data_IF_274510697589
#
_entry.id   IF_274510697589
#
_cell.length_a   1.000
_cell.length_b   1.000
_cell.length_c   1.000
_cell.angle_alpha   90.00
_cell.angle_beta   90.00
_cell.angle_gamma   90.00
#
_symmetry.space_group_name_H-M   'P 1'
#
loop_
_entity.id
_entity.type
_entity.pdbx_description
1 polymer ?
#
# COMPACT_ATOMS: atom_id res chain seq x y z
N UNK A 1 55.68 -13.44 21.90
CA UNK A 1 54.77 -13.74 22.73
C UNK A 1 53.70 -12.62 22.96
N UNK A 2 53.10 -12.49 21.82
CA UNK A 2 51.95 -11.92 21.71
C UNK A 2 51.43 -12.02 20.25
N UNK A 3 50.31 -13.27 20.31
CA UNK A 3 49.47 -13.64 18.90
C UNK A 3 48.00 -14.54 19.44
N UNK A 4 48.07 -14.61 20.82
CA UNK A 4 47.04 -15.76 20.97
C UNK A 4 45.92 -15.37 22.64
N UNK A 5 46.06 -14.36 22.00
CA UNK A 5 44.54 -13.28 23.10
C UNK A 5 43.10 -12.85 22.18
N UNK A 6 43.35 -13.10 21.19
CA UNK A 6 41.95 -12.59 20.37
C UNK A 6 41.08 -13.71 19.90
N UNK A 7 41.11 -15.19 20.80
CA UNK A 7 39.76 -15.95 20.00
C UNK A 7 38.76 -16.15 21.29
N UNK A 8 38.82 -15.27 21.94
CA UNK A 8 38.00 -15.63 23.79
C UNK A 8 36.92 -14.51 23.56
N UNK A 9 36.98 -13.23 22.69
CA UNK A 9 35.89 -12.40 23.19
C UNK A 9 34.99 -12.45 21.95
N UNK A 10 34.99 -13.10 20.93
CA UNK A 10 33.95 -13.08 20.09
C UNK A 10 32.68 -14.15 20.54
N UNK A 11 33.17 -15.03 21.00
CA UNK A 11 31.60 -15.86 21.64
C UNK A 11 31.09 -15.55 22.25
N UNK A 12 30.94 -14.38 23.06
CA UNK A 12 30.43 -13.84 23.92
C UNK A 12 29.43 -12.57 23.87
N UNK A 13 28.98 -12.49 22.60
CA UNK A 13 28.99 -11.30 21.80
C UNK A 13 27.66 -11.56 20.98
N UNK A 14 27.60 -12.71 20.97
CA UNK A 14 26.57 -13.53 20.29
C UNK A 14 25.53 -14.37 20.97
N UNK A 15 25.27 -13.86 22.62
CA UNK A 15 24.31 -14.40 23.51
C UNK A 15 23.43 -13.52 23.91
N UNK A 16 23.38 -12.49 23.57
CA UNK A 16 23.02 -11.14 24.01
C UNK A 16 22.18 -10.67 22.81
N UNK A 17 22.55 -10.83 21.65
CA UNK A 17 21.54 -10.61 20.35
C UNK A 17 20.02 -10.86 20.26
N UNK A 18 19.68 -11.99 20.60
CA UNK A 18 18.31 -12.72 20.65
C UNK A 18 17.28 -12.17 21.81
N UNK A 19 17.60 -10.89 22.67
CA UNK A 19 16.72 -10.59 23.39
C UNK A 19 17.00 -9.09 23.79
N UNK A 20 17.09 -8.79 22.13
CA UNK A 20 16.79 -7.14 21.90
C UNK A 20 15.17 -7.37 22.23
N UNK A 21 14.90 -6.50 22.98
CA UNK A 21 13.09 -6.42 23.51
C UNK A 21 12.44 -6.40 22.64
N UNK A 22 11.77 -7.46 21.97
CA UNK A 22 10.06 -7.59 21.62
C UNK A 22 9.64 -6.96 22.15
N UNK A 23 9.07 -5.65 22.18
CA UNK A 23 8.06 -5.01 22.73
C UNK A 23 6.88 -5.75 22.54
N UNK A 24 6.12 -6.50 24.00
CA UNK A 24 4.76 -6.92 23.71
C UNK A 24 3.97 -6.42 22.54
N UNK A 25 3.68 -7.94 21.78
CA UNK A 25 2.42 -7.21 20.65
C UNK A 25 1.75 -6.43 21.60
N UNK A 26 0.91 -5.72 21.21
CA UNK A 26 -0.19 -5.20 21.18
C UNK A 26 -1.39 -5.28 21.45
N UNK A 27 -2.21 -5.40 22.27
CA UNK A 27 -3.44 -6.21 22.08
C UNK A 27 -4.36 -5.50 22.64
N UNK A 28 -5.84 -5.69 22.32
CA UNK A 28 -7.07 -4.99 22.97
C UNK A 28 -8.17 -6.41 23.73
N UNK A 29 -8.77 -5.88 24.66
CA UNK A 29 -9.48 -6.82 25.33
C UNK A 29 -11.13 -6.63 24.86
N UNK A 30 -11.97 -7.45 24.19
CA UNK A 30 -13.34 -7.34 24.39
C UNK A 30 -14.12 -7.06 25.47
N UNK A 31 -14.73 -6.62 25.69
CA UNK A 31 -15.66 -6.19 27.16
C UNK A 31 -16.76 -7.22 27.00
N UNK A 32 -16.16 -8.79 26.50
CA UNK A 32 -17.03 -9.64 26.49
C UNK A 32 -17.04 -11.24 27.14
N UNK A 33 -17.69 -11.84 28.00
CA UNK A 33 -17.42 -13.00 27.69
C UNK A 33 -17.73 -13.78 27.34
N UNK A 34 -16.89 -14.87 26.48
CA UNK A 34 -17.67 -15.76 25.65
C UNK A 34 -17.69 -16.59 25.99
N UNK A 35 -19.18 -17.38 25.38
CA UNK A 35 -19.60 -18.71 26.00
C UNK A 35 -18.71 -20.27 25.19
N UNK A 36 -18.96 -21.44 25.79
CA UNK A 36 -18.35 -22.33 25.51
C UNK A 36 -19.45 -23.26 24.63
N UNK A 37 -19.21 -24.17 24.00
CA UNK A 37 -20.33 -25.22 24.17
C UNK A 37 -20.87 -25.68 25.47
N UNK A 38 -22.49 -26.52 25.26
CA UNK A 38 -22.63 -26.98 26.45
C UNK A 38 -22.01 -27.59 27.26
N UNK A 39 -20.78 -28.54 26.32
CA UNK A 39 -20.09 -29.24 27.05
C UNK A 39 -18.93 -28.97 27.67
N UNK A 40 -19.10 -27.73 27.67
CA UNK A 40 -18.03 -26.82 28.46
C UNK A 40 -16.96 -26.68 27.57
N UNK A 41 -16.74 -27.05 25.76
CA UNK A 41 -15.43 -27.22 25.44
C UNK A 41 -15.26 -25.65 24.67
N UNK A 42 -14.21 -24.71 25.00
CA UNK A 42 -14.36 -23.43 24.42
C UNK A 42 -14.17 -23.80 22.55
N UNK A 43 -14.86 -22.98 21.48
CA UNK A 43 -14.80 -22.85 20.29
C UNK A 43 -13.40 -22.62 19.55
N UNK A 44 -12.17 -22.35 20.38
CA UNK A 44 -10.96 -21.99 20.11
C UNK A 44 -9.80 -23.10 20.83
N UNK A 45 -8.99 -23.88 20.10
CA UNK A 45 -8.33 -24.74 20.32
C UNK A 45 -7.08 -23.89 21.41
N UNK A 46 -7.16 -25.09 22.20
CA UNK A 46 -6.31 -25.31 23.44
C UNK A 46 -4.44 -25.07 22.97
N UNK A 47 -3.69 -23.97 23.03
CA UNK A 47 -2.07 -23.99 22.72
C UNK A 47 -1.55 -23.95 24.16
N UNK A 48 -1.75 -24.20 25.14
CA UNK A 48 -1.35 -24.49 26.66
C UNK A 48 -0.05 -25.55 26.43
N UNK A 49 0.90 -25.76 27.04
CA UNK A 49 1.63 -26.41 27.08
C UNK A 49 2.69 -26.72 25.88
N UNK A 50 1.90 -26.09 24.60
CA UNK A 50 2.87 -25.58 23.40
C UNK A 50 4.13 -25.05 23.01
N UNK A 51 3.72 -23.68 23.71
CA UNK A 51 4.77 -23.03 23.58
C UNK A 51 5.99 -22.71 24.98
N UNK A 52 7.02 -22.74 24.97
CA UNK A 52 7.90 -22.21 26.36
C UNK A 52 7.31 -21.19 26.86
N UNK A 53 6.71 -20.54 26.69
CA UNK A 53 6.28 -19.29 27.29
C UNK A 53 4.52 -19.73 28.08
N UNK A 54 4.47 -20.98 27.83
CA UNK A 54 3.32 -21.94 27.98
C UNK A 54 3.23 -22.88 28.62
N UNK A 55 4.62 -23.45 29.38
CA UNK A 55 4.84 -23.98 30.02
C UNK A 55 4.17 -24.03 31.62
N UNK A 56 4.19 -24.91 32.39
CA UNK A 56 4.20 -25.11 33.91
C UNK A 56 2.53 -24.66 34.24
N UNK A 57 2.48 -24.56 35.82
CA UNK A 57 0.82 -24.65 35.99
C UNK A 57 0.66 -23.05 35.67
N UNK A 58 -0.70 -23.05 35.16
CA UNK A 58 -1.04 -21.90 34.46
C UNK A 58 -1.58 -20.53 35.84
N UNK A 59 -1.99 -21.57 37.23
CA UNK A 59 -2.50 -20.58 38.32
C UNK A 59 -1.16 -19.61 38.71
N UNK A 60 0.16 -19.88 38.26
CA UNK A 60 1.45 -19.44 39.30
C UNK A 60 1.94 -18.83 37.67
N UNK A 61 1.46 -18.78 36.36
CA UNK A 61 1.88 -18.11 35.69
C UNK A 61 1.40 -16.55 35.55
N UNK A 62 2.89 -15.89 35.84
CA UNK A 62 3.12 -14.10 35.56
C UNK A 62 2.60 -13.64 34.24
N UNK A 63 1.75 -12.77 34.25
CA UNK A 63 1.63 -12.08 33.01
C UNK A 63 0.80 -12.71 31.61
N UNK A 64 -0.33 -13.77 31.96
CA UNK A 64 -0.68 -14.74 31.35
C UNK A 64 -1.18 -14.32 30.47
N UNK A 65 -2.00 -13.05 29.76
CA UNK A 65 -2.41 -12.10 28.69
C UNK A 65 -0.95 -11.91 27.93
N UNK A 66 0.34 -11.68 28.27
CA UNK A 66 1.16 -11.37 27.34
C UNK A 66 2.16 -12.63 27.38
N UNK A 67 1.62 -13.74 28.10
CA UNK A 67 2.50 -15.00 27.37
C UNK A 67 1.45 -15.59 25.94
N UNK A 68 0.55 -15.48 26.53
CA UNK A 68 -0.49 -15.98 25.30
C UNK A 68 -0.55 -15.21 24.52
N UNK A 69 -0.40 -14.22 24.59
CA UNK A 69 -0.13 -13.08 23.18
C UNK A 69 1.44 -13.16 22.41
N UNK A 70 1.86 -13.77 22.56
CA UNK A 70 3.43 -14.10 22.50
C UNK A 70 3.35 -14.76 21.95
N UNK A 71 2.96 -16.00 23.12
CA UNK A 71 2.81 -17.68 21.73
C UNK A 71 2.15 -17.78 20.64
N UNK A 72 0.98 -17.10 21.14
CA UNK A 72 -0.31 -16.43 19.89
C UNK A 72 0.30 -15.78 18.01
N UNK A 73 0.75 -14.58 18.07
CA UNK A 73 1.75 -14.20 17.53
C UNK A 73 2.82 -14.86 16.77
N UNK A 74 3.66 -15.70 17.48
CA UNK A 74 5.02 -16.56 16.93
C UNK A 74 4.21 -17.28 16.77
N UNK A 75 3.07 -17.53 16.45
CA UNK A 75 2.48 -19.16 15.53
C UNK A 75 1.51 -18.10 14.05
N UNK A 76 1.45 -16.77 14.25
CA UNK A 76 0.66 -16.34 12.98
C UNK A 76 -0.48 -16.00 13.21
N UNK A 77 -1.00 -16.10 14.66
CA UNK A 77 -2.34 -16.29 15.40
C UNK A 77 -2.37 -14.48 16.20
N UNK A 78 -3.83 -13.83 15.28
CA UNK A 78 -4.41 -12.53 15.66
C UNK A 78 -4.93 -12.72 17.10
N UNK A 79 -5.97 -13.66 17.19
CA UNK A 79 -6.72 -14.10 17.94
C UNK A 79 -6.39 -14.98 19.06
N UNK A 80 -6.56 -14.23 20.33
CA UNK A 80 -6.37 -15.67 21.27
C UNK A 80 -7.38 -15.75 22.75
N UNK A 81 -7.36 -16.03 23.18
CA UNK A 81 -7.95 -15.89 24.75
C UNK A 81 -7.13 -16.82 25.91
N UNK A 82 -7.57 -16.10 27.35
CA UNK A 82 -7.96 -16.87 28.29
C UNK A 82 -8.62 -17.38 29.01
N UNK A 83 -8.58 -18.48 29.21
CA UNK A 83 -10.24 -19.33 29.53
C UNK A 83 -9.57 -20.24 31.12
N UNK A 84 -10.41 -20.87 31.66
CA UNK A 84 -10.12 -21.58 33.24
C UNK A 84 -9.14 -20.55 33.85
N UNK A 85 -8.90 -19.75 34.50
CA UNK A 85 -8.21 -19.08 35.10
C UNK A 85 -6.53 -19.03 34.71
N UNK A 86 -6.82 -18.56 33.04
CA UNK A 86 -5.38 -18.65 32.46
C UNK A 86 -5.07 -19.06 31.87
N UNK A 87 -5.76 -20.19 30.95
CA UNK A 87 -5.37 -21.17 29.73
C UNK A 87 -5.59 -20.91 28.48
N UNK A 88 -4.43 -20.93 27.79
CA UNK A 88 -3.74 -20.36 26.82
C UNK A 88 -5.06 -20.72 25.65
N UNK A 89 -5.55 -19.95 24.76
CA UNK A 89 -6.41 -20.65 23.49
C UNK A 89 -6.28 -20.06 22.34
N UNK A 90 -6.10 -20.40 21.24
CA UNK A 90 -5.30 -19.66 20.12
C UNK A 90 -5.58 -20.53 18.91
N UNK A 91 -5.77 -20.06 17.59
CA UNK A 91 -5.52 -20.87 16.53
C UNK A 91 -5.33 -20.33 15.28
N UNK A 92 -5.40 -20.51 13.95
CA UNK A 92 -5.72 -20.01 12.98
C UNK A 92 -7.09 -19.47 12.40
N UNK A 93 -8.10 -20.36 12.85
CA UNK A 93 -9.09 -19.66 12.77
C UNK A 93 -10.19 -18.98 13.67
N UNK A 94 -9.29 -18.89 15.05
CA UNK A 94 -9.34 -17.79 16.50
C UNK A 94 -10.44 -16.57 16.24
N UNK A 95 -9.98 -15.96 15.08
CA UNK A 95 -10.56 -14.73 14.59
C UNK A 95 -12.41 -14.57 14.12
N UNK A 96 -12.21 -16.38 13.70
CA UNK A 96 -14.18 -16.51 13.21
C UNK A 96 -14.77 -17.03 13.99
N UNK A 97 -13.86 -18.40 14.77
CA UNK A 97 -14.72 -18.60 15.95
C UNK A 97 -14.96 -18.57 17.05
N UNK A 98 -14.39 -17.70 17.64
CA UNK A 98 -14.49 -17.41 19.05
C UNK A 98 -15.49 -17.06 19.76
N UNK A 99 -16.83 -16.33 18.85
CA UNK A 99 -18.06 -15.79 19.11
C UNK A 99 -18.72 -17.00 19.05
N UNK A 100 -18.17 -17.98 18.57
CA UNK A 100 -19.62 -19.21 17.74
C UNK A 100 -20.91 -19.52 18.57
N UNK A 101 -20.51 -19.67 20.06
CA UNK A 101 -21.89 -19.92 20.89
C UNK A 101 -22.36 -18.45 21.62
N UNK A 102 -22.19 -17.10 21.45
CA UNK A 102 -22.34 -16.12 21.81
C UNK A 102 -21.45 -15.73 22.90
N UNK A 103 -22.34 -14.65 23.19
CA UNK A 103 -21.04 -13.74 24.55
C UNK A 103 -22.38 -13.23 25.67
N UNK A 104 -21.35 -12.96 26.68
CA UNK A 104 -22.69 -11.65 27.58
C UNK A 104 -21.36 -10.62 27.70
N UNK A 105 -22.07 -9.30 27.41
CA UNK A 105 -21.17 -8.21 27.57
C UNK A 105 -20.75 -8.35 29.28
N UNK A 106 -19.48 -7.81 29.40
CA UNK A 106 -18.95 -7.75 31.07
C UNK A 106 -19.39 -6.72 32.06
N UNK A 107 -19.96 -5.75 31.12
CA UNK A 107 -19.91 -4.70 32.41
C UNK A 107 -20.82 -4.38 32.61
N UNK A 108 -20.96 -4.65 34.03
CA UNK A 108 -21.92 -3.61 35.25
C UNK A 108 -22.10 -2.66 34.73
N UNK A 109 -23.44 -1.47 34.33
CA UNK A 109 -23.58 -0.50 34.91
C UNK A 109 -24.10 -0.43 36.03
N UNK A 110 -23.57 0.18 37.16
CA UNK A 110 -24.01 0.61 38.27
C UNK A 110 -24.05 2.14 38.49
N UNK A 111 -25.56 2.70 38.48
CA UNK A 111 -25.71 4.03 38.51
C UNK A 111 -26.04 4.18 39.96
N UNK A 112 -25.52 5.42 40.61
CA UNK A 112 -25.84 5.43 41.86
C UNK A 112 -26.65 6.75 42.00
N UNK A 113 -28.14 6.76 42.55
CA UNK A 113 -29.20 7.72 42.93
C UNK A 113 -28.82 8.72 44.18
N UNK A 114 -28.24 9.54 44.14
CA UNK A 114 -27.89 10.53 45.25
C UNK A 114 -27.97 12.20 45.02
N UNK A 115 -29.13 12.52 44.84
CA UNK A 115 -29.74 14.01 44.79
C UNK A 115 -29.21 14.69 45.94
N UNK A 116 -28.09 15.41 45.89
CA UNK A 116 -28.54 16.94 46.75
C UNK A 116 -28.03 18.47 46.14
N UNK A 117 -29.24 19.06 46.01
CA UNK A 117 -29.25 20.38 44.90
C UNK A 117 -28.58 20.36 43.82
N UNK A 118 -29.26 19.84 43.19
CA UNK A 118 -29.92 20.11 41.20
C UNK A 118 -29.49 19.27 40.30
N UNK A 119 -28.32 18.23 40.40
CA UNK A 119 -27.86 17.55 39.69
C UNK A 119 -27.23 16.08 39.63
N UNK A 120 -27.58 15.31 39.78
CA UNK A 120 -27.07 14.04 39.88
C UNK A 120 -27.57 12.78 39.35
N UNK A 121 -26.83 12.65 38.01
CA UNK A 121 -26.05 11.03 37.87
C UNK A 121 -24.70 11.42 37.85
N UNK A 122 -24.12 9.64 38.61
CA UNK A 122 -23.01 9.39 38.13
C UNK A 122 -22.96 7.74 37.45
N UNK A 123 -22.86 7.23 36.78
CA UNK A 123 -22.81 5.94 36.80
C UNK A 123 -21.57 5.18 36.62
N UNK A 124 -21.00 4.45 37.28
CA UNK A 124 -19.54 3.43 37.31
C UNK A 124 -20.02 2.29 36.39
N UNK A 125 -18.56 1.81 35.51
CA UNK A 125 -19.29 0.15 34.68
C UNK A 125 -18.19 -0.74 35.54
N UNK A 126 -18.45 -1.22 35.93
CA UNK A 126 -17.14 -2.39 36.90
C UNK A 126 -17.40 -3.94 36.08
N UNK A 127 -16.47 -4.04 35.84
CA UNK A 127 -16.57 -5.31 35.12
C UNK A 127 -16.44 -7.07 36.22
N UNK A 128 -17.86 -7.22 36.56
CA UNK A 128 -17.78 -8.38 37.54
C UNK A 128 -17.71 -9.90 37.28
N UNK A 129 -18.50 -9.80 35.80
CA UNK A 129 -18.72 -11.64 35.30
C UNK A 129 -17.59 -12.21 34.70
N UNK A 130 -16.79 -11.23 34.18
CA UNK A 130 -15.84 -12.12 33.23
C UNK A 130 -14.27 -11.78 34.24
N UNK A 131 -14.52 -11.14 35.49
CA UNK A 131 -13.51 -11.29 35.72
C UNK A 131 -12.51 -9.70 35.34
N UNK A 132 -11.35 -9.55 35.77
CA UNK A 132 -10.58 -8.25 35.32
C UNK A 132 -9.78 -8.38 33.64
N UNK A 133 -9.79 -9.96 32.98
CA UNK A 133 -9.01 -10.20 32.14
C UNK A 133 -8.32 -10.81 31.88
N UNK A 134 -7.06 -10.93 32.91
CA UNK A 134 -5.90 -10.84 33.36
C UNK A 134 -5.85 -12.76 33.59
N UNK A 135 -6.42 -13.50 33.33
CA UNK A 135 -6.85 -14.71 33.72
C UNK A 135 -6.91 -15.06 34.89
N UNK A 136 -7.73 -14.65 35.32
CA UNK A 136 -8.58 -14.33 37.13
C UNK A 136 -9.89 -15.12 37.01
N UNK A 137 -10.69 -14.63 35.85
CA UNK A 137 -12.07 -15.97 35.11
C UNK A 137 -12.26 -17.38 34.97
N UNK A 138 -13.11 -18.13 34.92
CA UNK A 138 -13.51 -19.06 34.57
C UNK A 138 -13.83 -19.22 33.14
N UNK A 139 -14.10 -17.65 32.75
CA UNK A 139 -15.09 -17.54 31.21
C UNK A 139 -13.95 -17.02 30.52
N UNK A 140 -14.17 -17.40 29.08
CA UNK A 140 -13.34 -17.30 28.27
C UNK A 140 -13.58 -16.02 27.68
N UNK A 141 -11.96 -15.05 27.85
CA UNK A 141 -11.86 -13.88 27.89
C UNK A 141 -10.74 -13.73 26.23
N UNK A 142 -11.53 -13.13 25.21
CA UNK A 142 -10.86 -12.88 24.05
C UNK A 142 -10.23 -11.21 23.69
N UNK A 143 -9.14 -11.81 23.21
CA UNK A 143 -8.19 -10.45 23.01
C UNK A 143 -8.54 -10.77 21.48
N UNK A 144 -7.89 -9.27 20.62
CA UNK A 144 -6.94 -9.16 19.17
C UNK A 144 -5.96 -8.80 19.31
N UNK A 145 -4.71 -8.87 18.21
CA UNK A 145 -3.11 -8.61 18.17
C UNK A 145 -3.49 -7.29 17.31
N UNK A 146 -3.05 -6.16 18.00
CA UNK A 146 -3.01 -4.68 17.07
C UNK A 146 -2.23 -5.24 15.89
N UNK A 147 -2.81 -5.15 14.42
CA UNK A 147 -1.96 -5.27 13.57
C UNK A 147 -1.60 -3.53 12.68
N UNK A 148 -0.40 -3.33 12.07
CA UNK A 148 -0.02 -2.30 11.48
C UNK A 148 0.43 -2.91 10.00
N UNK A 149 -0.73 -2.14 8.82
CA UNK A 149 -0.24 -2.67 7.47
C UNK A 149 1.21 -1.86 7.17
N UNK A 150 1.78 -3.03 5.95
CA UNK A 150 3.36 -2.47 5.67
C UNK A 150 3.09 -3.04 3.87
N UNK A 151 4.05 -2.32 3.76
CA UNK A 151 4.02 -2.50 2.15
C UNK A 151 5.35 -3.12 1.90
N UNK A 152 5.35 -4.23 1.04
CA UNK A 152 6.73 -4.56 0.18
C UNK A 152 6.70 -4.32 -1.33
N UNK A 153 7.73 -3.60 -1.76
CA UNK A 153 8.27 -3.69 -3.03
C UNK A 153 8.81 -5.13 -3.95
N UNK A 154 7.73 -5.95 -4.11
CA UNK A 154 8.81 -7.02 -4.76
C UNK A 154 9.24 -7.24 -5.80
N UNK A 155 9.91 -7.20 -7.32
CA UNK A 155 10.82 -7.51 -8.16
C UNK A 155 10.41 -8.76 -8.89
N UNK A 156 9.98 -8.91 -9.62
CA UNK A 156 9.33 -9.97 -10.84
C UNK A 156 9.75 -9.28 -11.99
N UNK A 157 10.14 -10.84 -12.91
CA UNK A 157 10.18 -10.88 -14.10
C UNK A 157 9.12 -10.21 -15.17
N UNK A 158 9.35 -8.96 -15.88
CA UNK A 158 8.48 -8.72 -16.67
C UNK A 158 8.05 -9.95 -17.53
N UNK A 159 8.04 -11.17 -17.67
CA UNK A 159 7.54 -12.32 -18.52
C UNK A 159 6.06 -12.71 -18.17
N UNK A 160 6.03 -12.26 -17.19
CA UNK A 160 4.23 -12.88 -16.19
C UNK A 160 3.56 -12.41 -16.77
N UNK A 161 3.91 -10.92 -17.16
CA UNK A 161 2.79 -9.90 -18.09
C UNK A 161 3.27 -9.97 -19.64
N UNK A 162 2.63 -10.46 -20.76
CA UNK A 162 2.79 -10.72 -21.97
C UNK A 162 2.72 -8.76 -22.19
N UNK A 163 1.46 -8.60 -21.96
CA UNK A 163 0.98 -7.02 -22.33
C UNK A 163 0.94 -5.59 -21.13
N UNK A 164 1.48 -5.04 -21.66
CA UNK A 164 1.25 -3.97 -20.35
C UNK A 164 -0.06 -3.58 -19.54
N UNK A 165 -1.44 -3.47 -20.24
CA UNK A 165 -2.28 -3.64 -20.24
C UNK A 165 -2.63 -4.49 -18.69
N UNK A 166 -2.51 -5.67 -18.60
CA UNK A 166 -2.65 -6.82 -17.80
C UNK A 166 -2.11 -6.83 -16.80
N UNK A 167 -0.85 -5.51 -16.48
CA UNK A 167 -0.53 -5.36 -14.94
C UNK A 167 -1.58 -3.95 -14.58
N UNK A 168 -2.38 -3.54 -14.70
CA UNK A 168 -3.30 -2.56 -13.96
C UNK A 168 -4.62 -3.22 -14.50
N UNK A 169 -4.87 -5.01 -14.81
CA UNK A 169 -6.15 -4.97 -15.27
C UNK A 169 -6.60 -6.43 -13.83
N UNK A 170 -7.03 -6.06 -12.72
CA UNK A 170 -7.16 -7.03 -11.94
C UNK A 170 -7.98 -8.26 -12.20
N UNK A 171 -8.25 -7.88 -13.50
CA UNK A 171 -9.68 -8.98 -14.11
C UNK A 171 -8.76 -10.10 -15.23
N UNK A 172 -7.99 -9.18 -15.15
CA UNK A 172 -6.54 -10.25 -16.42
C UNK A 172 -6.49 -11.79 -15.78
N UNK A 173 -6.29 -12.38 -16.18
CA UNK A 173 -5.95 -13.97 -15.90
C UNK A 173 -4.21 -13.21 -15.67
N UNK A 174 -3.54 -12.77 -15.91
CA UNK A 174 -2.22 -12.57 -16.04
C UNK A 174 -2.06 -11.96 -14.43
N UNK A 175 -2.32 -11.03 -14.08
CA UNK A 175 -2.48 -10.14 -12.50
C UNK A 175 -3.27 -11.36 -12.12
N UNK A 176 -4.50 -12.44 -11.96
CA UNK A 176 -4.64 -13.00 -11.18
C UNK A 176 -3.63 -14.49 -10.85
N UNK A 177 -3.18 -14.80 -11.94
CA UNK A 177 -1.67 -15.77 -12.06
C UNK A 177 -0.34 -15.32 -11.08
N UNK A 178 -0.32 -14.26 -11.52
CA UNK A 178 0.84 -13.25 -10.71
C UNK A 178 0.72 -12.86 -9.07
N UNK A 179 -0.33 -12.53 -9.18
CA UNK A 179 -0.54 -12.05 -7.62
C UNK A 179 -1.06 -13.46 -6.45
N UNK A 180 -1.23 -14.01 -7.46
CA UNK A 180 -1.88 -15.98 -6.33
C UNK A 180 -0.77 -16.61 -6.04
N UNK A 181 0.37 -16.61 -7.57
CA UNK A 181 1.66 -17.00 -7.52
C UNK A 181 2.89 -16.65 -6.11
N UNK A 182 2.85 -15.13 -6.46
CA UNK A 182 3.13 -14.17 -5.62
C UNK A 182 3.04 -14.59 -4.28
N UNK A 183 1.67 -14.47 -3.70
CA UNK A 183 1.07 -14.59 -2.47
C UNK A 183 1.42 -16.26 -2.15
N UNK A 184 1.43 -17.20 -2.41
CA UNK A 184 1.65 -18.44 -1.95
C UNK A 184 3.02 -18.40 -1.88
N UNK A 185 4.14 -18.05 -2.50
CA UNK A 185 5.16 -17.68 -2.57
C UNK A 185 5.85 -17.29 -1.19
N UNK A 186 5.46 -16.28 -1.25
CA UNK A 186 6.03 -15.38 -0.14
C UNK A 186 5.35 -15.76 1.22
N UNK A 187 3.73 -16.31 1.30
CA UNK A 187 3.70 -16.86 2.43
C UNK A 187 4.35 -18.54 3.05
N UNK A 188 5.19 -19.06 2.10
CA UNK A 188 5.69 -20.19 2.22
C UNK A 188 7.23 -20.09 2.99
N UNK A 189 7.64 -19.02 2.32
CA UNK A 189 8.85 -18.33 3.02
C UNK A 189 8.80 -17.89 4.22
N UNK A 190 7.60 -16.78 4.13
CA UNK A 190 7.51 -16.75 5.80
C UNK A 190 7.60 -17.54 6.81
N UNK A 191 6.44 -18.57 6.41
CA UNK A 191 6.61 -20.04 7.46
C UNK A 191 7.81 -20.73 7.38
N UNK A 192 8.51 -20.94 6.33
CA UNK A 192 9.69 -21.85 6.20
C UNK A 192 11.13 -20.75 7.06
N UNK A 193 10.81 -19.80 7.43
CA UNK A 193 12.09 -18.79 7.63
C UNK A 193 11.47 -18.74 9.13
N UNK A 194 9.99 -18.91 9.69
CA UNK A 194 9.28 -17.95 10.84
C UNK A 194 9.58 -17.20 11.31
N UNK A 195 9.25 -16.39 10.03
CA UNK A 195 9.11 -14.87 10.53
C UNK A 195 7.63 -14.32 11.15
N UNK A 196 7.36 -14.92 12.81
CA UNK A 196 6.85 -14.47 13.63
C UNK A 196 5.88 -13.04 13.63
N UNK A 197 4.95 -12.99 13.39
CA UNK A 197 3.93 -11.25 13.44
C UNK A 197 4.10 -11.13 12.37
N UNK A 198 3.86 -11.58 11.52
CA UNK A 198 3.78 -11.10 9.84
C UNK A 198 2.43 -12.12 9.77
N UNK A 199 1.16 -11.53 9.14
CA UNK A 199 -0.01 -12.02 8.40
C UNK A 199 -0.34 -12.51 7.17
N UNK A 200 -0.89 -12.91 6.60
CA UNK A 200 -1.51 -12.96 5.44
C UNK A 200 -2.07 -11.81 4.65
N UNK A 201 -1.10 -11.26 3.86
CA UNK A 201 -1.75 -9.82 2.79
C UNK A 201 -2.10 -10.20 1.73
N UNK A 202 -2.15 -8.63 0.74
CA UNK A 202 -2.59 -9.03 -0.62
C UNK A 202 -1.61 -8.22 -1.30
N UNK A 203 -2.02 -8.47 -2.75
CA UNK A 203 -1.31 -7.50 -3.47
C UNK A 203 -2.45 -6.79 -4.29
N UNK A 204 -1.85 -5.31 -4.06
CA UNK A 204 -2.51 -3.70 -4.22
C UNK A 204 -2.71 -3.96 -5.86
N UNK A 205 -1.36 -3.50 -6.11
CA UNK A 205 -1.56 -3.23 -7.71
C UNK A 205 -0.04 -3.78 -8.30
N UNK A 206 0.42 -3.91 -9.18
CA UNK A 206 1.97 -3.80 -9.99
C UNK A 206 2.34 -2.88 -10.80
N UNK A 207 3.12 -2.21 -11.21
CA UNK A 207 3.70 -1.58 -12.01
C UNK A 207 4.91 -1.31 -12.71
N UNK A 208 5.27 -1.21 -13.74
CA UNK A 208 6.89 -0.84 -14.23
C UNK A 208 7.92 -0.64 -13.70
N UNK A 209 8.72 -1.82 -13.33
CA UNK A 209 10.55 -0.92 -12.67
C UNK A 209 11.50 0.10 -13.78
N UNK A 210 11.98 0.97 -13.46
CA UNK A 210 12.96 1.64 -14.21
C UNK A 210 13.95 0.62 -15.60
N UNK A 211 13.74 -0.86 -14.49
CA UNK A 211 14.66 -1.65 -15.71
C UNK A 211 12.74 -2.34 -16.19
N UNK A 212 12.88 -2.17 -17.51
CA UNK A 212 11.95 -2.57 -18.11
C UNK A 212 11.28 -4.08 -18.70
N UNK A 213 12.70 -5.12 -18.14
CA UNK A 213 12.71 -6.43 -18.04
C UNK A 213 12.24 -6.92 -16.06
N UNK A 214 11.73 -5.42 -15.75
CA UNK A 214 10.97 -6.11 -14.38
C UNK A 214 9.79 -5.20 -14.09
N UNK A 215 8.74 -5.77 -13.08
CA UNK A 215 8.13 -5.25 -12.91
C UNK A 215 7.86 -5.18 -11.06
N UNK A 216 7.08 -4.90 -10.68
CA UNK A 216 7.19 -4.24 -9.27
C UNK A 216 5.44 -4.25 -8.84
N UNK A 217 5.45 -5.51 -7.68
CA UNK A 217 4.45 -5.47 -7.37
C UNK A 217 4.42 -4.74 -5.79
N UNK A 218 3.42 -4.47 -5.33
CA UNK A 218 2.85 -3.83 -4.08
C UNK A 218 2.42 -4.72 -3.24
N UNK A 219 2.60 -5.34 -2.62
CA UNK A 219 2.17 -6.39 -1.92
C UNK A 219 1.93 -5.94 -0.11
N UNK A 220 0.28 -5.59 0.32
CA UNK A 220 0.35 -5.15 1.78
C UNK A 220 0.38 -6.42 2.41
N UNK A 221 0.57 -6.06 3.75
CA UNK A 221 0.39 -7.21 4.33
C UNK A 221 0.41 -6.69 5.75
N UNK A 222 -0.34 -7.24 7.02
CA UNK A 222 -0.47 -6.80 8.39
C UNK A 222 0.72 -7.64 9.11
N UNK A 223 1.07 -6.47 9.98
CA UNK A 223 2.13 -7.14 11.17
C UNK A 223 1.67 -6.73 12.54
N UNK A 224 1.94 -7.60 13.12
CA UNK A 224 2.04 -6.80 14.93
C UNK A 224 3.39 -6.45 15.99
N UNK A 225 4.52 -5.99 14.34
CA UNK A 225 5.50 -4.99 14.74
C UNK A 225 5.12 -3.64 14.84
N UNK A 226 5.29 -3.15 15.75
CA UNK A 226 5.52 -1.48 15.63
C UNK A 226 6.33 -0.93 14.97
N UNK A 227 7.87 -1.56 15.44
CA UNK A 227 8.90 -1.25 14.79
C UNK A 227 9.14 -2.58 13.51
N UNK A 228 9.33 -1.66 11.96
CA UNK A 228 9.36 -2.79 10.84
C UNK A 228 10.68 -3.03 10.82
N UNK A 229 11.76 -2.43 11.41
CA UNK A 229 13.09 -3.05 11.21
C UNK A 229 13.67 -4.17 11.78
N UNK A 230 12.72 -5.08 12.35
CA UNK A 230 12.60 -6.30 12.13
C UNK A 230 12.55 -7.21 11.12
N UNK A 231 11.13 -6.94 10.65
CA UNK A 231 10.64 -7.67 9.18
C UNK A 231 11.39 -6.88 8.36
N UNK A 232 12.04 -6.06 7.95
CA UNK A 232 12.65 -5.33 7.18
C UNK A 232 14.06 -6.37 6.99
N UNK A 233 14.68 -6.07 7.95
CA UNK A 233 16.16 -7.65 8.14
C UNK A 233 15.70 -8.28 7.62
N UNK A 234 14.63 -9.25 8.26
CA UNK A 234 14.02 -10.61 7.54
C UNK A 234 13.53 -11.39 5.96
N UNK A 235 12.95 -9.88 5.81
CA UNK A 235 12.41 -9.69 4.52
C UNK A 235 13.22 -9.32 3.38
N UNK A 236 14.02 -7.83 3.25
CA UNK A 236 14.49 -7.29 2.41
C UNK A 236 15.67 -8.02 1.84
N UNK A 237 15.65 -8.13 0.37
CA UNK A 237 16.75 -9.49 -0.42
C UNK A 237 16.28 -10.67 -0.42
N UNK A 238 15.24 -11.19 0.34
CA UNK A 238 14.94 -12.28 0.19
C UNK A 238 14.62 -12.45 -1.54
N UNK A 239 15.19 -14.29 -1.80
CA UNK A 239 14.44 -14.67 -3.35
C UNK A 239 13.05 -15.63 -3.20
N UNK A 240 11.96 -15.43 -4.21
CA UNK A 240 11.41 -16.02 -3.93
C UNK A 240 11.35 -16.79 -5.04
N UNK A 241 12.21 -18.15 -4.78
CA UNK A 241 12.59 -18.86 -6.19
C UNK A 241 11.86 -20.00 -7.21
N UNK A 242 10.80 -19.85 -6.78
CA UNK A 242 9.37 -20.20 -7.16
C UNK A 242 9.00 -19.56 -7.96
N UNK A 243 9.14 -18.35 -7.76
CA UNK A 243 8.85 -17.07 -8.91
C UNK A 243 9.22 -16.31 -9.07
N UNK A 244 10.69 -16.20 -9.45
CA UNK A 244 11.90 -15.79 -10.23
C UNK A 244 11.42 -14.04 -9.29
N UNK A 245 11.13 -13.78 -7.95
CA UNK A 245 11.11 -12.60 -7.27
C UNK A 245 11.70 -12.44 -5.98
N UNK A 246 11.78 -10.79 -6.23
CA UNK A 246 13.04 -10.47 -5.03
C UNK A 246 12.51 -9.25 -4.50
N UNK A 247 12.09 -9.45 -3.00
CA UNK A 247 11.91 -8.40 -2.19
C UNK A 247 13.56 -7.18 -2.01
N UNK A 248 12.63 -5.90 -2.57
CA UNK A 248 13.37 -4.92 -2.97
C UNK A 248 13.65 -4.07 -2.00
N UNK A 249 12.36 -3.68 -1.07
CA UNK A 249 12.09 -2.48 -0.20
C UNK A 249 10.99 -2.85 0.65
N UNK A 250 10.66 -2.59 1.76
CA UNK A 250 9.90 -2.44 2.92
C UNK A 250 9.29 -1.09 3.06
N UNK A 251 7.86 -0.66 2.91
CA UNK A 251 7.45 0.67 3.16
C UNK A 251 6.38 0.62 4.77
N UNK A 252 6.32 1.70 5.11
CA UNK A 252 5.15 1.49 6.51
C UNK A 252 4.04 2.20 6.08
N UNK A 253 2.91 1.51 5.87
CA UNK A 253 1.49 2.26 5.15
C UNK A 253 0.30 2.11 6.50
N UNK A 254 0.14 1.96 7.27
CA UNK A 254 -0.55 2.50 8.06
C UNK A 254 0.42 1.95 9.57
N UNK A 255 0.14 3.11 10.59
CA UNK A 255 0.18 2.63 11.86
C UNK A 255 -0.05 3.47 12.90
N UNK A 256 0.80 3.04 14.41
CA UNK A 256 0.24 3.76 15.59
C UNK A 256 1.38 4.45 15.55
N UNK A 257 1.05 5.86 16.25
CA UNK A 257 2.30 6.40 16.38
C UNK A 257 3.17 6.63 17.63
N UNK A 258 3.89 5.47 17.79
CA UNK A 258 4.23 5.13 18.95
C UNK A 258 5.70 4.29 18.86
N UNK A 259 6.35 5.14 17.28
CA UNK A 259 7.85 4.31 17.35
C UNK A 259 7.87 3.99 15.88
N UNK A 260 6.70 4.69 15.20
CA UNK A 260 6.76 4.52 13.76
C UNK A 260 5.80 5.55 12.61
N UNK A 261 6.09 6.03 11.50
CA UNK A 261 5.98 6.98 10.60
C UNK A 261 5.84 6.49 9.62
N UNK A 262 4.42 6.89 8.59
CA UNK A 262 3.94 6.32 7.46
C UNK A 262 3.86 7.64 6.52
N UNK A 263 3.90 7.50 5.56
CA UNK A 263 3.41 8.40 4.49
C UNK A 263 2.14 8.07 3.37
N UNK A 264 1.24 8.51 3.06
CA UNK A 264 0.19 8.13 2.01
C UNK A 264 0.49 9.41 0.84
N UNK A 265 0.43 8.65 -0.24
CA UNK A 265 0.69 9.55 -1.33
C UNK A 265 -0.53 9.00 -2.48
N UNK A 266 -0.86 10.62 -2.90
CA UNK A 266 -1.88 10.01 -4.00
C UNK A 266 -1.61 11.46 -5.26
N UNK A 267 -2.26 11.69 -6.50
CA UNK A 267 -2.34 12.65 -7.43
C UNK A 267 -3.65 13.08 -8.09
N UNK A 268 -3.33 14.17 -8.57
CA UNK A 268 -4.52 14.24 -9.26
C UNK A 268 -4.85 13.90 -11.04
N UNK A 269 -4.04 12.96 -11.04
CA UNK A 269 -4.42 12.15 -12.64
C UNK A 269 -4.95 10.64 -12.11
N UNK A 270 -5.61 10.28 -13.09
CA UNK A 270 -6.51 9.08 -12.96
C UNK A 270 -5.45 8.00 -12.39
N UNK A 271 -5.73 7.39 -11.97
CA UNK A 271 -4.87 5.91 -11.97
C UNK A 271 -5.66 4.67 -12.68
N UNK A 272 -6.18 5.37 -13.58
CA UNK A 272 -6.81 4.20 -14.76
C UNK A 272 -6.55 3.74 -15.83
N UNK A 273 -5.84 3.14 -16.18
CA UNK A 273 -5.12 2.93 -17.77
C UNK A 273 -6.24 3.07 -18.85
N UNK A 274 -7.37 2.30 -18.72
CA UNK A 274 -8.63 3.21 -19.76
C UNK A 274 -9.46 4.11 -19.90
N UNK A 275 -9.24 4.86 -18.38
CA UNK A 275 -9.53 6.12 -18.29
C UNK A 275 -8.42 7.53 -18.12
N UNK A 276 -7.56 7.63 -18.92
CA UNK A 276 -6.46 8.36 -18.33
C UNK A 276 -6.89 9.90 -18.11
N UNK A 277 -5.95 10.57 -17.37
CA UNK A 277 -6.47 11.95 -17.87
C UNK A 277 -5.64 12.48 -19.04
N UNK A 278 -6.77 13.31 -19.65
CA UNK A 278 -6.74 13.99 -21.28
C UNK A 278 -5.85 15.38 -21.00
N UNK A 279 -5.00 15.56 -21.55
CA UNK A 279 -4.60 17.04 -21.64
C UNK A 279 -4.18 17.36 -23.08
N UNK A 280 -4.33 18.51 -23.46
CA UNK A 280 -4.03 19.02 -25.06
C UNK A 280 -3.20 19.90 -24.91
N UNK A 281 -2.28 18.74 -25.51
CA UNK A 281 -0.43 19.35 -26.11
C UNK A 281 -0.32 21.15 -25.97
N UNK A 282 -0.71 21.96 -26.75
CA UNK A 282 -0.90 23.18 -26.41
C UNK A 282 -1.19 23.50 -25.15
N UNK A 283 -1.99 23.33 -24.13
CA UNK A 283 -2.37 23.31 -23.14
C UNK A 283 -1.33 23.66 -21.59
N UNK A 284 -0.82 24.71 -21.43
CA UNK A 284 0.10 24.81 -19.76
C UNK A 284 -0.91 24.44 -18.94
N UNK A 285 -0.61 23.47 -17.88
CA UNK A 285 -0.98 23.10 -17.08
C UNK A 285 -0.60 22.83 -15.38
N UNK A 286 -0.99 22.36 -14.50
CA UNK A 286 -0.34 22.39 -13.38
C UNK A 286 -1.12 20.44 -12.93
N UNK A 287 0.01 19.58 -12.24
CA UNK A 287 -1.01 18.46 -11.25
C UNK A 287 -0.16 18.73 -10.51
N UNK A 288 -1.30 17.99 -9.52
CA UNK A 288 -0.91 18.30 -7.71
C UNK A 288 -0.75 16.72 -7.24
N UNK A 289 0.02 16.28 -6.61
CA UNK A 289 0.27 15.47 -5.51
C UNK A 289 0.10 15.64 -4.04
N UNK A 290 -0.69 14.91 -3.93
CA UNK A 290 -1.42 14.93 -2.31
C UNK A 290 -0.51 14.32 -1.61
N UNK A 291 0.04 14.62 -0.38
CA UNK A 291 1.06 14.06 0.67
C UNK A 291 0.94 14.29 1.92
N UNK A 292 -0.11 12.98 2.31
CA UNK A 292 -0.01 13.34 3.89
C UNK A 292 1.07 12.31 4.72
N UNK A 293 1.71 12.93 5.87
CA UNK A 293 2.75 12.48 6.85
C UNK A 293 2.11 11.93 8.31
N UNK A 294 2.38 11.23 8.67
CA UNK A 294 1.44 10.99 9.58
C UNK A 294 2.25 10.46 11.20
N UNK A 295 2.37 10.64 11.74
CA UNK A 295 3.19 10.81 13.62
C UNK A 295 4.16 11.57 13.31
N UNK A 296 5.17 11.70 12.25
CA UNK A 296 6.44 12.58 12.27
C UNK A 296 6.31 12.99 10.98
N UNK A 297 6.07 14.15 10.99
CA UNK A 297 6.42 15.18 9.44
C UNK A 297 7.89 15.31 9.25
N UNK A 298 8.41 14.85 8.52
CA UNK A 298 9.86 15.04 8.54
C UNK A 298 10.03 16.55 7.74
N UNK A 299 11.38 16.60 8.10
CA UNK A 299 11.70 18.71 7.67
C UNK A 299 12.20 18.56 6.29
N UNK A 300 12.97 17.50 5.74
CA UNK A 300 13.43 17.38 4.44
C UNK A 300 12.81 16.34 3.70
N UNK A 301 11.89 16.50 2.47
CA UNK A 301 11.50 15.99 1.52
C UNK A 301 11.60 15.64 0.34
N UNK A 302 11.68 14.57 -0.10
CA UNK A 302 12.25 14.19 -1.88
C UNK A 302 10.93 13.78 -2.64
N UNK A 303 10.25 14.98 -3.15
CA UNK A 303 9.83 14.17 -4.49
C UNK A 303 10.24 14.14 -5.56
N UNK A 304 9.57 13.02 -6.72
CA UNK A 304 10.08 12.69 -8.22
C UNK A 304 9.14 12.03 -8.54
N UNK A 305 8.41 13.12 -9.70
CA UNK A 305 7.92 12.91 -10.42
C UNK A 305 8.72 12.30 -11.83
N UNK A 306 8.03 11.05 -12.48
CA UNK A 306 8.59 10.27 -13.44
C UNK A 306 7.68 10.20 -14.24
N UNK A 307 7.74 10.14 -15.57
CA UNK A 307 7.00 9.59 -17.08
C UNK A 307 7.97 8.98 -17.79
N UNK A 308 6.96 7.82 -18.34
CA UNK A 308 7.47 6.69 -19.29
C UNK A 308 6.32 6.61 -20.37
N UNK A 309 6.76 7.02 -21.72
CA UNK A 309 5.80 6.36 -22.92
C UNK A 309 5.35 5.09 -22.86
N UNK A 310 3.75 4.87 -22.96
CA UNK A 310 3.17 3.57 -23.56
C UNK A 310 3.13 3.47 -24.93
N UNK A 311 3.69 2.79 -25.64
CA UNK A 311 3.75 1.77 -26.88
C UNK A 311 2.15 1.86 -27.51
N UNK A 312 2.00 2.40 -29.32
CA UNK A 312 0.27 2.42 -29.58
C UNK A 312 0.04 0.51 -29.30
N UNK A 313 1.28 -0.33 -29.33
CA UNK A 313 0.80 -1.66 -29.10
C UNK A 313 0.59 -2.07 -27.75
N UNK A 314 0.45 -1.50 -27.05
CA UNK A 314 0.19 -1.45 -25.34
C UNK A 314 1.21 -3.16 -24.06
N UNK A 315 2.39 -2.97 -25.71
CA UNK A 315 3.20 -4.58 -25.05
C UNK A 315 4.97 -3.58 -24.17
N UNK A 316 5.20 -2.15 -25.47
CA UNK A 316 6.25 -1.08 -24.31
C UNK A 316 6.43 -0.52 -23.90
N UNK A 317 6.90 0.12 -22.71
CA UNK A 317 7.10 0.98 -21.84
C UNK A 317 8.83 1.95 -22.45
N UNK A 318 8.64 2.87 -22.50
CA UNK A 318 10.08 4.00 -22.53
C UNK A 318 10.81 3.93 -21.25
N UNK A 319 12.06 4.60 -21.25
CA UNK A 319 12.67 5.06 -20.12
C UNK A 319 11.96 6.31 -19.63
N UNK A 320 12.28 5.58 -18.20
CA UNK A 320 11.63 7.08 -17.27
C UNK A 320 12.34 8.09 -17.42
N UNK A 321 11.69 9.44 -17.38
CA UNK A 321 12.01 10.43 -17.33
C UNK A 321 11.57 11.34 -16.48
N UNK A 322 12.45 12.39 -15.08
CA UNK A 322 12.30 12.63 -14.30
C UNK A 322 11.77 14.32 -14.99
N UNK A 323 10.48 14.62 -14.47
CA UNK A 323 10.00 15.72 -15.04
C UNK A 323 9.98 16.92 -13.67
N UNK A 324 10.14 16.72 -12.93
CA UNK A 324 9.96 17.55 -11.29
C UNK A 324 10.24 17.04 -10.25
N UNK A 325 10.74 17.15 -9.65
CA UNK A 325 10.99 17.13 -7.61
C UNK A 325 10.61 17.83 -6.92
N UNK A 326 9.47 18.70 -7.30
CA UNK A 326 8.40 19.26 -6.36
C UNK A 326 7.00 18.78 -6.27
N UNK A 327 6.06 19.47 -5.00
CA UNK A 327 4.98 18.20 -4.79
C UNK A 327 4.05 18.59 -5.46
N UNK A 328 4.26 19.36 -6.60
CA UNK A 328 3.67 19.47 -7.57
C UNK A 328 4.12 19.39 -9.36
N UNK A 329 3.62 19.19 -10.04
CA UNK A 329 4.50 19.15 -11.53
C UNK A 329 3.45 20.32 -12.55
N UNK A 330 4.40 21.40 -12.79
CA UNK A 330 3.78 22.06 -13.66
C UNK A 330 4.49 21.83 -15.25
N UNK A 331 3.63 21.54 -16.23
CA UNK A 331 3.90 21.28 -17.41
C UNK A 331 3.53 21.95 -18.50
N UNK A 332 4.43 22.72 -19.30
CA UNK A 332 4.30 23.47 -19.96
C UNK A 332 3.52 22.87 -21.53
N UNK A 333 3.09 23.75 -22.26
CA UNK A 333 2.59 23.38 -24.01
C UNK A 333 3.39 23.02 -24.17
N UNK A 334 3.00 21.98 -25.42
CA UNK A 334 3.91 21.23 -25.96
C UNK A 334 5.70 20.73 -25.86
N UNK A 335 5.53 20.43 -24.08
CA UNK A 335 6.31 19.96 -23.39
C UNK A 335 6.94 17.89 -23.72
N UNK A 336 5.53 17.23 -24.11
CA UNK A 336 5.84 15.66 -24.18
C UNK A 336 4.86 15.53 -25.68
N UNK A 337 5.39 14.98 -26.64
CA UNK A 337 4.48 13.70 -27.72
C UNK A 337 3.37 13.77 -27.70
N UNK A 338 2.50 13.43 -28.48
CA UNK A 338 1.22 12.85 -28.79
C UNK A 338 1.47 11.17 -27.72
N UNK A 339 0.57 10.76 -27.73
CA UNK A 339 0.03 9.23 -27.03
C UNK A 339 -0.20 9.59 -25.62
N UNK A 340 -0.25 8.24 -24.90
CA UNK A 340 -0.24 7.30 -23.74
C UNK A 340 1.08 7.87 -23.05
N UNK A 341 1.05 8.09 -21.53
CA UNK A 341 2.03 8.05 -20.88
C UNK A 341 1.20 7.32 -19.29
N UNK A 342 2.58 7.26 -18.71
CA UNK A 342 2.53 6.00 -17.19
C UNK A 342 3.19 7.35 -16.56
N UNK A 343 2.46 7.85 -15.41
CA UNK A 343 3.42 8.94 -14.59
C UNK A 343 3.57 8.43 -12.96
N UNK A 344 4.15 8.68 -12.24
CA UNK A 344 4.88 8.10 -11.11
C UNK A 344 5.13 9.55 -10.40
N UNK A 345 4.45 9.29 -9.08
CA UNK A 345 4.70 10.36 -7.86
C UNK A 345 5.42 9.27 -7.09
N UNK A 346 6.83 9.55 -6.73
CA UNK A 346 7.44 8.92 -5.30
C UNK A 346 8.09 10.37 -4.82
N UNK A 347 7.79 9.53 -3.32
CA UNK A 347 7.88 10.19 -1.70
C UNK A 347 8.43 9.91 -0.80
N UNK A 348 10.50 10.22 -0.78
CA UNK A 348 11.30 9.37 -0.06
C UNK A 348 11.42 10.20 0.84
N UNK A 349 12.25 10.15 2.17
CA UNK A 349 12.42 11.16 3.47
C UNK A 349 14.08 10.62 3.58
N UNK A 350 15.07 11.41 4.00
CA UNK A 350 15.95 10.99 4.26
C UNK A 350 16.42 10.61 5.81
N UNK A 351 15.16 10.69 6.47
CA UNK A 351 15.65 10.25 8.18
C UNK A 351 14.84 8.78 8.29
N UNK A 352 13.67 8.75 7.26
CA UNK A 352 13.71 6.92 7.27
C UNK A 352 13.56 6.33 5.53
N UNK A 353 14.30 5.25 5.66
CA UNK A 353 13.90 4.56 4.37
C UNK A 353 12.57 3.99 4.39
N UNK A 354 11.82 3.72 5.41
CA UNK A 354 10.72 3.18 5.48
C UNK A 354 9.30 4.04 5.37
N UNK A 355 9.84 5.54 5.45
CA UNK A 355 8.77 6.76 5.33
C UNK A 355 9.11 7.05 3.95
N UNK A 356 8.40 6.26 3.04
CA UNK A 356 8.39 6.34 1.31
C UNK A 356 7.36 5.98 0.83
N UNK A 357 6.46 6.54 0.07
CA UNK A 357 5.72 6.03 -1.12
C UNK A 357 5.49 6.69 -2.28
N UNK A 358 4.60 5.80 -3.13
CA UNK A 358 4.16 6.01 -4.06
C UNK A 358 2.72 6.34 -4.72
N UNK A 359 2.79 6.98 -5.92
CA UNK A 359 1.44 7.22 -6.38
C UNK A 359 1.52 6.76 -8.09
N UNK A 360 0.91 6.53 -8.77
CA UNK A 360 0.47 5.75 -10.34
C UNK A 360 -0.55 6.57 -10.58
N UNK A 361 -0.64 7.25 -11.87
CA UNK A 361 -1.60 8.11 -12.93
C UNK A 361 -1.08 7.40 -14.38
N UNK A 362 -2.33 7.71 -15.27
CA UNK A 362 -2.10 7.99 -16.69
C UNK A 362 -2.76 9.14 -17.35
N UNK A 363 -1.60 9.87 -18.22
CA UNK A 363 -1.91 10.95 -18.78
C UNK A 363 -2.04 10.88 -20.62
N UNK A 364 -3.03 11.05 -20.86
CA UNK A 364 -2.95 11.34 -22.34
C UNK A 364 -2.53 12.79 -22.95
N UNK A 365 -1.63 12.53 -23.81
CA UNK A 365 -1.71 14.04 -24.62
C UNK A 365 -2.32 13.98 -26.11
N UNK A 366 -3.36 14.79 -26.00
CA UNK A 366 -4.53 14.78 -27.46
C UNK A 366 -4.43 16.14 -27.97
N UNK A 367 -4.15 15.94 -29.40
CA UNK A 367 -4.20 17.11 -30.12
C UNK A 367 -5.17 17.98 -29.91
N UNK A 368 -4.88 19.46 -30.25
CA UNK A 368 -5.65 20.46 -30.14
C UNK A 368 -6.53 20.76 -31.06
N UNK A 369 -7.80 22.00 -30.47
CA UNK A 369 -8.45 22.31 -31.46
C UNK A 369 -7.70 22.74 -33.14
N UNK A 370 -7.95 22.05 -34.66
CA UNK A 370 -7.28 22.90 -35.18
C UNK A 370 -8.61 24.35 -35.49
N UNK A 371 -8.02 25.28 -35.60
CA UNK A 371 -8.08 26.84 -35.85
C UNK A 371 -8.04 26.92 -37.66
N UNK A 372 -9.27 26.54 -38.05
CA UNK A 372 -8.95 27.29 -39.73
C UNK A 372 -10.25 28.73 -39.53
N UNK A 373 -9.54 29.50 -40.63
CA UNK A 373 -9.96 30.68 -40.39
C UNK A 373 -9.50 31.21 -41.98
N UNK A 374 -10.65 31.39 -42.80
CA UNK A 374 -10.50 32.00 -44.17
C UNK A 374 -10.84 33.67 -43.96
N UNK A 375 -9.99 33.89 -43.97
CA UNK A 375 -10.29 35.63 -43.99
C UNK A 375 -10.85 36.54 -44.90
N UNK A 376 -10.99 36.00 -46.10
CA UNK A 376 -11.89 36.46 -47.12
C UNK A 376 -11.73 34.88 -47.99
N UNK A 377 -12.33 34.97 -48.86
CA UNK A 377 -12.87 34.48 -50.84
C UNK A 377 -13.69 35.33 -51.61
N UNK A 378 -13.30 34.80 -53.01
CA UNK A 378 -14.06 35.42 -53.55
C UNK A 378 -15.28 34.88 -53.91
N UNK A 379 -16.66 35.66 -54.19
CA UNK A 379 -18.29 35.06 -54.74
C UNK A 379 -17.98 34.19 -55.94
N UNK A 380 -17.72 32.67 -56.28
CA UNK A 380 -17.58 31.78 -57.21
C UNK A 380 -19.01 31.53 -57.61
N UNK A 381 -19.80 31.68 -58.95
CA UNK A 381 -20.77 31.37 -59.38
C UNK A 381 -20.71 29.23 -60.32
N UNK A 382 -21.03 28.40 -59.97
CA UNK A 382 -20.16 27.20 -60.52
C UNK A 382 -20.48 27.19 -61.81
N UNK A 383 -19.43 27.57 -62.68
CA UNK A 383 -19.01 26.95 -63.94
C UNK A 383 -18.01 25.84 -64.22
N UNK A 384 -17.46 24.79 -64.78
CA UNK A 384 -16.92 24.36 -64.96
C UNK A 384 -15.62 24.94 -65.04
N UNK A 385 -14.35 24.72 -63.83
CA UNK A 385 -13.45 24.85 -64.23
C UNK A 385 -12.93 26.74 -63.65
N UNK A 386 -13.78 26.84 -62.78
CA UNK A 386 -13.76 28.07 -62.36
C UNK A 386 -12.30 28.11 -60.97
N UNK A 387 -11.23 28.70 -60.83
CA UNK A 387 -10.50 28.40 -59.85
C UNK A 387 -10.49 29.29 -58.69
N UNK A 388 -11.13 28.63 -57.62
CA UNK A 388 -11.13 29.68 -56.08
C UNK A 388 -10.00 30.02 -55.62
N UNK A 389 -9.81 31.04 -55.31
CA UNK A 389 -8.67 31.40 -54.14
C UNK A 389 -9.22 31.71 -52.78
N UNK A 390 -8.92 31.20 -51.61
CA UNK A 390 -9.25 31.30 -50.35
C UNK A 390 -7.92 31.68 -49.57
N UNK A 391 -8.44 32.94 -48.92
CA UNK A 391 -7.43 33.59 -48.18
C UNK A 391 -7.37 32.68 -46.81
N UNK A 392 -6.66 31.65 -46.86
CA UNK A 392 -6.03 30.65 -45.30
C UNK A 392 -5.09 31.95 -44.23
N UNK A 393 -4.31 32.33 -44.14
CA UNK A 393 -3.49 33.34 -43.61
C UNK A 393 -3.84 33.21 -41.95
N UNK A 394 -4.91 33.03 -41.70
CA UNK A 394 -5.23 33.35 -40.22
C UNK A 394 -5.32 31.98 -39.47
N UNK A 395 -5.06 30.89 -40.63
CA UNK A 395 -5.19 29.62 -39.84
C UNK A 395 -4.10 29.49 -39.07
N UNK A 396 -4.02 28.48 -38.15
CA UNK A 396 -2.85 28.19 -37.43
C UNK A 396 -3.60 26.99 -36.81
N UNK A 397 -2.40 26.23 -36.15
CA UNK A 397 -2.44 25.00 -35.33
C UNK A 397 -1.44 24.92 -33.92
N UNK A 398 -2.26 24.88 -32.97
CA UNK A 398 -1.97 25.61 -31.38
C UNK A 398 -0.97 24.45 -31.09
N UNK A 399 -0.87 23.49 -31.61
CA UNK A 399 0.01 21.95 -31.08
C UNK A 399 2.02 22.41 -31.54
N UNK A 400 1.56 23.23 -32.69
CA UNK A 400 2.94 23.03 -33.41
C UNK A 400 3.39 24.94 -32.67
N UNK A 401 2.62 25.94 -33.26
CA UNK A 401 2.60 27.13 -32.86
C UNK A 401 1.90 28.35 -31.68
N UNK A 402 2.58 29.28 -31.42
CA UNK A 402 1.92 29.38 -30.23
C UNK A 402 1.53 30.94 -30.15
N UNK A 403 1.23 31.21 -31.37
CA UNK A 403 1.01 32.45 -32.37
C UNK A 403 0.62 32.18 -33.54
N UNK A 404 -0.86 33.14 -34.36
CA UNK A 404 -0.92 33.04 -35.23
C UNK A 404 0.12 33.08 -36.71
N UNK A 405 0.73 32.10 -37.40
CA UNK A 405 1.63 32.07 -38.31
C UNK A 405 1.18 32.80 -39.83
N UNK A 406 1.82 33.55 -39.51
CA UNK A 406 1.77 34.55 -41.01
C UNK A 406 2.40 33.56 -42.28
N UNK A 407 1.34 33.03 -42.43
CA UNK A 407 1.77 31.48 -43.53
C UNK A 407 1.73 32.25 -44.93
N UNK A 408 2.68 32.83 -45.81
CA UNK A 408 2.85 33.02 -47.07
C UNK A 408 2.44 32.58 -47.85
N UNK A 409 1.15 33.53 -48.90
CA UNK A 409 0.26 33.11 -49.39
C UNK A 409 0.47 31.75 -50.10
N UNK A 410 0.12 30.14 -49.54
CA UNK A 410 0.52 29.52 -50.50
C UNK A 410 -1.20 28.91 -50.55
N UNK A 411 -1.93 29.69 -51.71
CA UNK A 411 -2.55 29.55 -53.05
C UNK A 411 -3.24 27.71 -52.54
N UNK A 412 -4.05 27.79 -51.99
CA UNK A 412 -5.11 26.76 -51.59
C UNK A 412 -5.33 26.37 -52.90
N UNK A 413 -4.53 25.78 -53.55
CA UNK A 413 -5.37 25.05 -54.85
C UNK A 413 -5.90 24.19 -54.62
N UNK A 414 -7.60 23.34 -54.96
CA UNK A 414 -8.23 22.52 -54.13
C UNK A 414 -8.06 21.41 -54.31
N UNK A 415 -6.55 20.98 -54.60
CA UNK A 415 -6.49 19.40 -54.67
C UNK A 415 -5.37 19.07 -53.61
N UNK A 416 -4.91 20.59 -52.54
CA UNK A 416 -4.47 20.54 -51.48
C UNK A 416 -4.79 20.19 -50.11
N UNK A 417 -6.23 20.65 -50.78
CA UNK A 417 -7.11 20.42 -49.31
C UNK A 417 -7.19 18.69 -48.09
N UNK A 418 -6.40 17.51 -49.75
CA UNK A 418 -6.50 16.35 -49.29
C UNK A 418 -5.28 16.12 -48.45
N UNK A 419 -4.57 17.24 -48.13
CA UNK A 419 -3.11 16.85 -46.95
C UNK A 419 -3.33 17.63 -45.86
N UNK A 420 -4.95 18.17 -45.39
CA UNK A 420 -4.68 18.67 -44.16
C UNK A 420 -6.29 17.99 -43.47
N UNK A 421 -6.23 16.71 -44.37
CA UNK A 421 -7.34 15.92 -43.45
C UNK A 421 -6.24 14.47 -43.04
#
# INVERSE_FOLDING_TARGET
MLQQQLSLGSKFLFILSSFFLLVPPQYNRYYYCYKTAESGEPPIPSIEGQDPLLTGPVAYRQKKVQACAKASTGRGYRYFALYKGGECLSGPDAEKTYNKYGNKVSTRQYCYRYCWWGWCYRCYSYLVYCGNGYGDSWKMNVYNVYVYDVELLVRLNRSFFPRYEDIFSKNSQAFTNASSGLQSSLVEEITNRKICGVYNGTLRFFRPDHNSSYIIGHYHFPTSFQNITYIADKMIGLTLNDFDAKVMALHQYEAQCFGSSYVRVSMSLSSHLNNPTKHRKQDTTSTAGYVSFYCVNPPKKNYTWEVASLGPDNVTVSNFTTVSSSMSWSFSARSLPYGLYFVQLSVNTPMSPYQAGHAIGFLEIEPGPLYVYIANGYDAVYTENTIITLDGSDTYDPDFFAEKGNFGFNMLIANDIHKIW
#
